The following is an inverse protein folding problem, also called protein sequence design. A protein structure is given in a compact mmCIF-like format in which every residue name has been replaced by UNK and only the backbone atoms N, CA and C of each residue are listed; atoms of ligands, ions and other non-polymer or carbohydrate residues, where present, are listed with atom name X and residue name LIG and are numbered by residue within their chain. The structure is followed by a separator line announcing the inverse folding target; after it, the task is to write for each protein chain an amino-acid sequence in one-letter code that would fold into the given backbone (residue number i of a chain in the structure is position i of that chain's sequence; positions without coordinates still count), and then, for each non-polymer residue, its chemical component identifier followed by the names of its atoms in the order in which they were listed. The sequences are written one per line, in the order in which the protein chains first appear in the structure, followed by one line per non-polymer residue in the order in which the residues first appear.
data_IF_768361000096
#
_entry.id   IF_768361000096
#
_cell.length_a   1.000
_cell.length_b   1.000
_cell.length_c   1.000
_cell.angle_alpha   90.00
_cell.angle_beta   90.00
_cell.angle_gamma   90.00
#
_symmetry.space_group_name_H-M   'P 1'
#
loop_
_entity.id
_entity.type
_entity.pdbx_description
1 polymer ?
#
# COMPACT_ATOMS: atom_id res chain seq x y z
N UNK A 1 23.13 6.42 8.83
CA UNK A 1 22.72 4.89 7.82
C UNK A 1 23.48 4.47 6.68
N UNK A 2 24.85 5.04 5.91
CA UNK A 2 25.92 4.24 5.53
C UNK A 2 26.77 3.46 5.83
N UNK A 3 26.77 3.95 6.89
CA UNK A 3 27.82 2.90 8.29
C UNK A 3 27.31 1.57 8.40
N UNK A 4 26.08 2.17 9.03
CA UNK A 4 24.87 0.45 10.03
C UNK A 4 24.26 0.61 9.29
N UNK A 5 24.15 0.14 7.56
CA UNK A 5 23.53 -0.01 6.80
C UNK A 5 22.36 -1.54 6.83
N UNK A 6 22.99 -2.38 7.38
CA UNK A 6 22.63 -3.89 7.72
C UNK A 6 21.42 -3.65 8.75
N UNK A 7 21.68 -2.80 9.73
CA UNK A 7 20.78 -2.29 10.80
C UNK A 7 19.27 -1.65 10.01
N UNK A 8 19.76 -0.63 8.73
CA UNK A 8 18.60 0.20 8.21
C UNK A 8 17.72 -1.13 7.57
N UNK A 9 17.98 -2.18 6.94
CA UNK A 9 17.80 -3.24 6.40
C UNK A 9 16.45 -4.50 7.25
N UNK A 10 16.92 -4.04 8.39
CA UNK A 10 15.85 -4.85 9.51
C UNK A 10 14.54 -4.22 9.25
N UNK A 11 14.46 -3.10 9.29
CA UNK A 11 13.04 -2.68 8.90
C UNK A 11 12.04 -2.88 7.53
N UNK A 12 12.77 -3.10 6.45
CA UNK A 12 12.13 -3.68 5.45
C UNK A 12 11.87 -2.90 4.04
N UNK A 13 11.08 -3.52 3.86
CA UNK A 13 10.52 -2.60 2.54
C UNK A 13 10.08 -0.90 3.00
N UNK A 14 9.51 -0.56 3.51
CA UNK A 14 8.95 0.59 3.72
C UNK A 14 10.38 1.54 4.00
N UNK A 15 11.26 1.00 4.57
CA UNK A 15 12.78 2.19 4.62
C UNK A 15 12.62 2.61 3.18
N UNK A 16 12.85 2.15 2.09
CA UNK A 16 12.99 2.35 0.61
C UNK A 16 11.85 3.34 0.31
N UNK A 17 9.92 3.19 1.09
CA UNK A 17 9.14 3.97 0.78
C UNK A 17 9.44 5.67 1.59
N UNK A 18 10.15 5.49 2.67
CA UNK A 18 10.36 6.56 3.56
C UNK A 18 11.62 7.27 3.10
N UNK A 19 12.70 6.78 2.76
CA UNK A 19 13.65 7.64 1.70
C UNK A 19 13.39 8.12 0.54
N UNK A 20 12.37 7.86 -0.37
CA UNK A 20 11.77 8.21 -1.39
C UNK A 20 11.09 9.32 -1.29
N UNK A 21 10.01 9.57 -0.32
CA UNK A 21 9.68 10.57 0.59
C UNK A 21 10.70 11.78 0.57
N UNK A 22 12.08 11.66 0.85
CA UNK A 22 12.64 12.33 1.14
C UNK A 22 14.00 12.86 -0.14
N UNK A 23 13.20 12.30 -1.18
CA UNK A 23 14.43 12.73 -2.24
C UNK A 23 14.40 13.81 -2.86
N UNK A 24 13.45 14.96 -2.33
CA UNK A 24 13.81 16.36 -2.54
C UNK A 24 15.29 16.61 -1.97
N UNK A 25 15.42 16.11 -0.86
CA UNK A 25 16.92 16.38 0.22
C UNK A 25 17.81 15.67 -0.63
N UNK A 26 19.55 16.45 -1.49
CA UNK A 26 19.98 15.68 -1.97
C UNK A 26 20.51 14.61 -1.87
N UNK A 27 21.05 14.38 -0.13
CA UNK A 27 21.52 13.58 0.87
C UNK A 27 21.11 12.39 0.01
N UNK A 28 19.52 11.89 1.11
CA UNK A 28 19.13 10.81 0.78
C UNK A 28 18.61 10.80 -1.10
N UNK A 29 18.43 11.40 -1.84
CA UNK A 29 18.19 11.28 -2.56
C UNK A 29 19.41 10.49 -3.34
N UNK A 30 20.91 10.98 -2.98
CA UNK A 30 22.21 10.76 -3.61
C UNK A 30 22.16 8.84 -2.73
N UNK A 31 21.56 8.85 -1.64
CA UNK A 31 21.80 7.71 -0.84
C UNK A 31 20.57 6.39 -1.68
N UNK A 32 19.51 7.24 -2.05
CA UNK A 32 18.68 6.17 -2.67
C UNK A 32 19.64 5.69 -4.37
N UNK A 33 19.90 7.07 -4.87
CA UNK A 33 20.79 6.39 -5.54
C UNK A 33 21.94 5.52 -6.06
N UNK A 34 22.75 5.11 -4.79
CA UNK A 34 23.64 4.66 -4.49
C UNK A 34 22.80 2.85 -3.92
N UNK A 35 21.76 3.35 -3.36
CA UNK A 35 21.33 1.35 -3.31
C UNK A 35 20.53 0.72 -3.95
N UNK A 36 20.10 1.82 -5.38
CA UNK A 36 19.34 1.33 -6.40
C UNK A 36 20.94 0.63 -7.38
N UNK A 37 21.85 1.38 -7.95
CA UNK A 37 22.73 1.60 -8.79
C UNK A 37 24.13 1.42 -8.73
N UNK A 38 24.62 1.15 -7.28
CA UNK A 38 25.55 1.07 -6.96
C UNK A 38 25.40 0.39 -5.32
N UNK A 39 24.95 -0.91 -5.11
CA UNK A 39 25.10 -1.36 -3.81
C UNK A 39 26.15 -1.58 -3.07
N UNK A 40 27.21 -2.13 -4.11
CA UNK A 40 28.20 -2.26 -3.24
C UNK A 40 28.88 -1.47 -2.71
N UNK A 41 28.88 -0.13 -2.21
CA UNK A 41 29.28 1.02 -1.50
C UNK A 41 28.15 0.80 0.08
N UNK A 42 27.79 -0.12 0.24
CA UNK A 42 27.25 -0.36 2.13
C UNK A 42 27.63 -1.53 2.18
N UNK A 43 28.46 -2.40 1.76
CA UNK A 43 29.42 -3.81 1.76
C UNK A 43 29.85 -3.17 3.22
N UNK A 44 30.19 -3.99 3.90
CA UNK A 44 31.06 -4.39 4.84
C UNK A 44 31.81 -5.70 5.46
N UNK A 45 32.34 -5.63 6.85
CA UNK A 45 33.09 -6.98 7.13
C UNK A 45 31.72 -7.88 7.24
N UNK A 46 31.74 -9.14 6.82
CA UNK A 46 30.57 -10.00 7.80
C UNK A 46 29.52 -9.62 6.72
N UNK A 47 28.85 -8.54 5.81
CA UNK A 47 27.27 -8.22 5.22
C UNK A 47 27.74 -7.77 3.78
N UNK A 48 26.90 -8.83 2.60
CA UNK A 48 26.79 -8.21 1.42
C UNK A 48 25.93 -7.57 1.08
N UNK A 49 25.52 -6.21 0.86
CA UNK A 49 24.56 -6.02 -0.17
C UNK A 49 24.41 -6.15 -1.61
N UNK A 50 23.47 -6.88 -2.06
CA UNK A 50 24.02 -7.41 -3.95
C UNK A 50 22.83 -6.31 -4.80
N UNK A 51 21.48 -6.04 -4.10
CA UNK A 51 20.50 -5.72 -4.59
C UNK A 51 19.16 -5.16 -4.22
N UNK A 52 18.77 -3.82 -4.33
CA UNK A 52 17.70 -3.18 -4.00
C UNK A 52 16.51 -4.33 -3.92
N UNK A 53 16.58 -5.24 -4.43
CA UNK A 53 15.18 -6.82 -4.70
C UNK A 53 15.83 -7.26 -3.29
N UNK A 54 16.79 -7.20 -2.37
CA UNK A 54 16.76 -8.05 -0.60
C UNK A 54 15.77 -7.33 -0.16
N UNK A 55 15.81 -5.94 -0.23
CA UNK A 55 15.19 -4.78 0.64
C UNK A 55 13.19 -4.84 0.08
N UNK A 56 12.96 -5.07 -1.19
CA UNK A 56 11.51 -5.13 -1.48
C UNK A 56 11.11 -6.90 -1.04
N UNK A 57 11.87 -7.83 -0.94
CA UNK A 57 11.51 -9.32 -0.20
C UNK A 57 11.74 -9.44 1.11
N UNK A 58 12.23 -8.11 2.06
CA UNK A 58 12.10 -8.25 3.53
C UNK A 58 10.74 -7.75 3.72
N UNK A 59 9.91 -8.16 3.94
CA UNK A 59 8.47 -7.68 4.72
C UNK A 59 8.93 -6.63 6.15
N UNK A 60 8.12 -5.42 6.10
CA UNK A 60 8.23 -4.43 7.09
C UNK A 60 7.86 -4.74 8.27
N UNK A 61 8.16 -4.52 9.41
CA UNK A 61 7.11 -5.36 10.68
C UNK A 61 6.34 -4.29 11.14
N UNK A 62 5.03 -4.85 11.34
CA UNK A 62 3.82 -4.23 12.21
C UNK A 62 4.46 -3.17 13.11
N UNK A 63 5.27 -3.48 14.03
CA UNK A 63 5.75 -2.38 14.82
C UNK A 63 6.05 -1.14 14.20
N UNK A 64 7.07 -1.41 13.11
CA UNK A 64 7.01 -0.01 12.38
C UNK A 64 5.79 0.85 12.33
N UNK A 65 4.99 0.06 11.43
CA UNK A 65 3.61 1.29 10.92
C UNK A 65 3.59 1.65 12.56
N UNK A 66 3.07 1.04 13.80
CA UNK A 66 2.37 1.55 14.70
C UNK A 66 3.24 2.36 15.47
N UNK A 67 4.84 2.60 15.24
CA UNK A 67 5.44 4.02 15.86
C UNK A 67 5.63 4.82 15.16
N UNK A 68 4.58 4.92 13.64
CA UNK A 68 4.13 6.09 13.30
C UNK A 68 2.84 7.17 13.22
N UNK A 69 2.23 6.32 14.36
CA UNK A 69 0.80 6.80 14.92
C UNK A 69 0.72 7.42 15.92
N UNK A 70 0.43 8.45 16.52
CA UNK A 70 0.74 8.32 18.00
C UNK A 70 -0.70 7.84 18.88
N UNK A 71 -0.47 7.39 20.04
CA UNK A 71 -1.65 6.31 20.90
C UNK A 71 -2.57 6.73 20.89
N UNK A 72 -2.95 8.28 20.77
CA UNK A 72 -4.82 8.48 21.04
C UNK A 72 -4.79 8.34 19.12
N UNK A 73 -4.29 8.94 18.19
CA UNK A 73 -4.53 8.34 16.95
C UNK A 73 -4.88 6.56 16.94
N UNK A 74 -3.95 6.30 17.49
CA UNK A 74 -4.51 4.81 17.24
C UNK A 74 -5.43 4.08 18.05
N UNK A 75 -5.67 4.51 18.92
CA UNK A 75 -7.23 4.58 20.11
C UNK A 75 -8.35 4.78 18.97
N UNK A 76 -8.57 6.28 18.62
CA UNK A 76 -9.55 6.35 17.73
C UNK A 76 -9.66 5.98 16.62
N UNK A 77 -8.81 5.39 15.83
CA UNK A 77 -8.89 3.99 14.82
C UNK A 77 -8.83 2.98 14.52
N UNK A 78 -8.80 2.50 15.82
CA UNK A 78 -9.13 1.47 16.15
C UNK A 78 -10.50 1.33 16.79
N UNK A 79 -11.06 2.25 17.52
CA UNK A 79 -12.63 2.34 17.74
C UNK A 79 -13.35 2.25 16.75
N UNK A 80 -13.10 2.98 15.49
CA UNK A 80 -13.56 3.16 14.36
C UNK A 80 -13.45 1.89 13.41
N UNK A 81 -12.81 1.20 14.00
CA UNK A 81 -12.64 -0.16 12.83
C UNK A 81 -12.93 -1.33 14.12
N UNK A 82 -13.38 -1.02 15.12
CA UNK A 82 -13.78 -2.15 16.00
C UNK A 82 -15.34 -2.05 16.73
N UNK A 83 -15.70 -0.91 16.88
CA UNK A 83 -16.95 -0.54 17.70
C UNK A 83 -17.82 0.42 16.86
N UNK A 84 -17.62 0.66 15.44
CA UNK A 84 -18.35 1.99 15.05
C UNK A 84 -19.40 1.23 13.67
N UNK A 85 -20.36 0.58 13.53
CA UNK A 85 -21.11 0.55 12.40
C UNK A 85 -21.06 1.28 11.16
N UNK A 86 -21.09 0.49 9.79
CA UNK A 86 -20.93 1.30 8.99
C UNK A 86 -22.09 2.43 8.17
N UNK A 87 -22.04 2.99 8.13
CA UNK A 87 -23.21 4.13 8.18
C UNK A 87 -23.10 5.57 9.32
N UNK A 88 -22.28 5.14 10.17
CA UNK A 88 -22.41 5.80 11.70
C UNK A 88 -21.11 6.47 12.12
N UNK A 89 -20.28 6.26 11.25
CA UNK A 89 -19.00 6.30 11.55
C UNK A 89 -18.83 8.06 10.97
N UNK A 90 -19.59 9.31 10.00
CA UNK A 90 -19.65 10.28 10.17
C UNK A 90 -18.64 11.81 10.87
N UNK A 91 -19.37 11.38 12.20
CA UNK A 91 -19.40 12.27 13.27
C UNK A 91 -17.70 11.83 13.84
N UNK A 92 -17.45 10.69 13.63
CA UNK A 92 -16.20 10.29 14.30
C UNK A 92 -14.99 10.59 13.80
N UNK A 93 -15.24 10.73 12.07
CA UNK A 93 -14.42 10.88 11.52
C UNK A 93 -14.31 12.75 11.25
N UNK A 94 -15.32 13.10 11.73
CA UNK A 94 -15.22 14.65 11.53
C UNK A 94 -14.35 15.26 13.20
N UNK A 95 -14.26 14.41 13.88
CA UNK A 95 -13.84 14.78 15.23
C UNK A 95 -12.32 14.43 14.66
N UNK A 96 -11.70 13.17 14.11
CA UNK A 96 -10.50 12.54 14.13
C UNK A 96 -10.03 14.03 13.45
N UNK A 97 -10.37 13.98 11.91
CA UNK A 97 -10.35 14.97 10.87
C UNK A 97 -9.49 16.66 11.82
N UNK A 98 -10.68 16.82 12.62
CA UNK A 98 -10.39 18.18 13.34
C UNK A 98 -9.28 17.88 14.20
N UNK A 99 -9.05 17.00 15.21
CA UNK A 99 -7.93 17.02 15.44
C UNK A 99 -6.79 16.86 15.10
N UNK A 100 -6.57 15.51 14.08
CA UNK A 100 -5.52 15.39 13.40
C UNK A 100 -4.75 16.12 12.19
N UNK A 101 -6.12 16.22 11.36
CA UNK A 101 -5.45 16.89 10.35
C UNK A 101 -5.77 17.85 9.09
N UNK A 102 -6.73 18.44 10.41
CA UNK A 102 -6.86 19.77 9.73
C UNK A 102 -5.79 21.14 9.54
N UNK A 103 -4.63 20.97 10.73
CA UNK A 103 -3.46 21.79 10.10
C UNK A 103 -2.70 21.66 8.92
N UNK A 104 -2.40 22.81 8.09
CA UNK A 104 -1.00 22.46 7.28
C UNK A 104 -0.44 21.77 7.61
N UNK A 105 0.33 20.70 6.46
CA UNK A 105 1.16 19.91 6.36
C UNK A 105 0.93 18.20 7.08
N UNK A 106 -0.05 18.36 8.41
CA UNK A 106 -0.91 17.40 9.04
C UNK A 106 -1.25 16.47 7.80
N UNK A 107 -1.98 16.80 6.96
CA UNK A 107 -2.25 15.48 6.10
C UNK A 107 -1.10 14.54 5.68
N UNK A 108 0.41 14.84 5.57
CA UNK A 108 1.17 13.70 4.69
C UNK A 108 1.27 12.47 6.20
N UNK A 109 0.39 13.19 7.40
CA UNK A 109 0.12 11.37 8.32
C UNK A 109 -0.95 10.46 7.98
N UNK A 110 -1.91 11.17 7.09
CA UNK A 110 -2.27 9.92 6.11
C UNK A 110 -1.86 8.82 6.00
N UNK A 111 -0.19 9.31 4.96
CA UNK A 111 -0.05 8.16 4.55
C UNK A 111 0.63 6.86 5.68
N UNK A 112 0.82 7.57 6.57
CA UNK A 112 1.24 6.66 7.74
C UNK A 112 0.10 5.86 8.44
N UNK A 113 -1.23 6.62 8.57
CA UNK A 113 -2.49 5.72 8.90
C UNK A 113 -2.90 4.95 8.18
N UNK A 114 -2.34 5.18 6.92
CA UNK A 114 -3.01 3.78 5.63
C UNK A 114 -2.14 2.88 5.68
N UNK A 115 -0.79 3.04 6.23
CA UNK A 115 0.26 2.00 6.18
C UNK A 115 -0.28 1.69 8.03
N UNK A 116 -0.37 2.43 8.95
CA UNK A 116 -1.09 1.50 10.42
C UNK A 116 -2.56 0.54 9.42
N UNK A 117 -3.48 0.99 8.96
CA UNK A 117 -4.55 0.37 8.86
C UNK A 117 -4.47 -0.99 7.97
N UNK A 118 -3.39 -1.18 6.75
CA UNK A 118 -2.74 -1.99 6.14
C UNK A 118 -2.20 -3.29 6.75
N UNK A 119 -0.85 -2.77 7.52
CA UNK A 119 -0.02 -3.53 8.35
C UNK A 119 -0.04 -4.04 9.58
N UNK A 120 -0.60 -3.00 10.91
CA UNK A 120 -0.57 -3.32 12.26
C UNK A 120 -2.10 -3.47 12.41
N UNK A 121 -3.61 -3.33 11.33
CA UNK A 121 -4.74 -3.74 12.07
C UNK A 121 -5.15 -4.62 11.36
N UNK A 122 -5.11 -5.85 11.71
CA UNK A 122 -5.88 -7.00 11.38
C UNK A 122 -6.94 -7.22 12.39
N UNK A 123 -8.22 -7.31 11.85
CA UNK A 123 -9.19 -7.58 12.26
C UNK A 123 -9.74 -8.85 12.42
N UNK A 124 -10.17 -9.37 13.49
CA UNK A 124 -10.45 -11.06 13.60
C UNK A 124 -11.60 -11.25 12.70
N UNK A 125 -12.43 -12.48 12.25
CA UNK A 125 -13.04 -12.71 11.36
C UNK A 125 -14.59 -12.10 11.85
N UNK A 126 -14.79 -11.90 13.18
CA UNK A 126 -15.91 -12.01 13.77
C UNK A 126 -16.38 -10.35 13.42
N UNK A 127 -14.94 -9.49 13.52
CA UNK A 127 -15.52 -7.85 13.20
C UNK A 127 -15.05 -8.04 11.37
N UNK A 128 -14.61 -8.71 10.87
CA UNK A 128 -14.79 -9.11 9.16
C UNK A 128 -16.44 -8.69 8.73
N UNK A 129 -16.66 -10.11 9.23
CA UNK A 129 -18.74 -10.15 8.83
C UNK A 129 -19.50 -9.64 9.57
N UNK A 130 -18.94 -8.16 10.16
CA UNK A 130 -19.98 -7.95 10.99
C UNK A 130 -20.39 -6.55 10.05
N UNK A 131 -21.44 -5.99 10.78
CA UNK A 131 -21.95 -4.35 9.95
C UNK A 131 -20.77 -3.24 10.59
N UNK A 132 -19.40 -3.58 10.75
CA UNK A 132 -18.57 -2.40 11.70
C UNK A 132 -17.95 -2.03 10.51
N UNK A 133 -17.06 -0.51 10.88
CA UNK A 133 -16.76 0.32 9.35
C UNK A 133 -15.23 -0.65 9.03
N UNK A 134 -15.53 -1.20 7.61
CA UNK A 134 -14.75 -2.06 7.00
C UNK A 134 -13.00 -0.97 6.66
N UNK A 135 -12.19 -1.63 6.84
CA UNK A 135 -10.80 -0.94 6.58
C UNK A 135 -10.71 0.02 5.48
N UNK A 136 -11.56 -0.47 3.97
CA UNK A 136 -11.07 0.11 3.17
C UNK A 136 -12.04 0.99 3.23
N UNK A 137 -13.30 0.94 3.73
CA UNK A 137 -14.25 2.73 3.87
C UNK A 137 -13.29 3.62 4.80
N UNK A 138 -12.52 3.21 5.43
CA UNK A 138 -11.66 4.30 6.02
C UNK A 138 -10.71 4.85 5.60
N UNK A 139 -10.37 3.79 4.18
CA UNK A 139 -8.81 4.17 3.91
C UNK A 139 -9.66 5.45 2.48
N UNK A 140 -11.00 4.79 1.86
CA UNK A 140 -11.59 6.01 1.02
C UNK A 140 -12.03 7.16 1.85
N UNK A 141 -12.67 6.74 2.95
CA UNK A 141 -12.19 8.49 3.29
C UNK A 141 -11.09 9.32 3.66
N UNK A 142 -9.87 8.92 3.94
CA UNK A 142 -8.59 9.24 4.04
C UNK A 142 -8.57 9.60 2.83
N UNK A 143 -8.55 9.18 1.59
CA UNK A 143 -8.53 9.39 0.34
C UNK A 143 -9.18 10.94 0.02
N UNK A 144 -10.04 10.85 0.30
CA UNK A 144 -11.05 12.21 0.07
C UNK A 144 -10.46 13.04 0.97
N UNK A 145 -9.50 13.24 2.25
CA UNK A 145 -9.66 14.18 3.12
C UNK A 145 -8.14 14.88 2.87
N UNK A 146 -7.40 14.24 1.92
CA UNK A 146 -5.87 15.21 1.32
C UNK A 146 -6.20 15.94 0.58
N UNK A 147 -5.82 16.92 0.53
CA UNK A 147 -5.43 18.52 -0.08
C UNK A 147 -4.38 18.59 -1.72
N UNK A 148 -3.14 17.89 -1.27
CA UNK A 148 -2.76 17.93 -2.24
C UNK A 148 -2.49 16.49 -3.08
N UNK A 149 -1.62 16.88 -4.66
CA UNK A 149 -1.98 16.04 -5.44
C UNK A 149 -0.44 15.02 -4.83
N UNK A 150 0.13 15.79 -4.35
CA UNK A 150 1.79 14.65 -3.86
C UNK A 150 1.31 13.72 -2.52
N UNK A 151 0.48 14.10 -1.60
CA UNK A 151 0.15 13.57 -1.02
C UNK A 151 -1.30 12.21 -1.47
N UNK A 152 -1.67 12.82 -2.39
CA UNK A 152 -2.55 11.61 -2.51
C UNK A 152 -2.05 10.44 -3.17
N UNK A 153 -0.97 10.94 -4.01
CA UNK A 153 -0.42 9.75 -5.08
C UNK A 153 0.58 9.18 -3.89
N UNK A 154 1.13 9.60 -2.69
CA UNK A 154 2.06 8.73 -1.58
C UNK A 154 1.26 8.30 -0.91
N UNK A 155 -0.21 8.79 -0.60
CA UNK A 155 -1.27 7.52 -0.15
C UNK A 155 -1.68 6.62 -0.92
N UNK A 156 -1.64 6.55 -2.33
CA UNK A 156 -1.77 5.50 -2.86
C UNK A 156 -0.45 4.68 -3.75
N UNK A 157 0.48 4.97 -2.98
CA UNK A 157 1.77 4.60 -3.05
C UNK A 157 2.06 3.30 -1.68
N UNK A 158 1.85 3.96 -0.56
CA UNK A 158 1.33 3.38 0.68
C UNK A 158 0.39 1.93 0.95
N UNK A 159 -1.01 2.56 -0.02
CA UNK A 159 -1.94 1.21 -0.13
C UNK A 159 -1.57 0.01 -0.81
N UNK A 160 -0.75 0.74 -1.81
CA UNK A 160 -0.19 -0.61 -2.73
C UNK A 160 1.29 -1.23 -3.01
N UNK A 161 1.92 -0.47 -1.73
CA UNK A 161 3.23 -0.77 -1.47
C UNK A 161 3.45 -2.49 -1.30
N UNK A 162 2.59 -3.38 -0.09
CA UNK A 162 2.80 -4.21 -0.35
C UNK A 162 2.38 -5.18 -1.46
N UNK A 163 1.75 -4.88 -2.41
CA UNK A 163 1.15 -5.36 -3.94
C UNK A 163 2.57 -5.45 -4.97
N UNK A 164 3.44 -4.25 -4.73
CA UNK A 164 4.38 -4.56 -5.78
C UNK A 164 5.66 -5.48 -5.27
N UNK A 165 5.96 -6.12 -4.69
CA UNK A 165 6.72 -7.08 -3.95
C UNK A 165 6.13 -8.16 -3.25
N UNK A 166 5.10 -8.59 -3.66
CA UNK A 166 4.34 -9.51 -3.15
C UNK A 166 4.30 -11.01 -2.90
N UNK A 167 4.77 -11.69 -2.03
CA UNK A 167 5.60 -12.94 -1.46
C UNK A 167 4.19 -13.80 -0.92
N UNK A 168 3.69 -14.11 -0.84
CA UNK A 168 2.63 -15.33 -0.26
C UNK A 168 3.15 -15.91 0.98
N UNK A 169 4.78 -16.45 0.82
CA UNK A 169 5.55 -16.86 1.97
C UNK A 169 5.79 -16.06 2.87
N UNK A 170 5.82 -15.22 3.00
CA UNK A 170 6.48 -14.17 3.77
C UNK A 170 5.62 -12.54 4.12
N UNK A 171 4.21 -12.45 2.83
CA UNK A 171 3.55 -11.19 3.29
C UNK A 171 1.93 -11.85 3.19
N UNK A 172 1.51 -11.00 3.83
CA UNK A 172 -0.37 -11.46 4.70
C UNK A 172 -1.56 -11.24 3.71
N UNK A 173 -2.12 -12.04 3.03
CA UNK A 173 -3.33 -10.93 2.42
C UNK A 173 -3.92 -9.79 3.15
N UNK A 174 -4.24 -9.65 4.64
CA UNK A 174 -4.30 -8.32 5.41
C UNK A 174 -3.56 -7.08 4.81
N UNK A 175 -2.42 -7.11 4.58
CA UNK A 175 -1.94 -6.31 4.07
C UNK A 175 -2.73 -5.55 2.52
N UNK A 176 -2.78 -6.25 1.55
CA UNK A 176 -3.32 -6.07 0.06
C UNK A 176 -4.88 -6.06 0.15
N UNK A 177 -5.43 -6.62 0.64
CA UNK A 177 -6.88 -6.75 0.79
C UNK A 177 -7.71 -5.15 0.22
N UNK A 178 -7.20 -4.12 1.91
CA UNK A 178 -7.97 -3.48 1.66
C UNK A 178 -8.49 -2.12 0.85
N UNK A 179 -6.91 -2.63 -0.49
CA UNK A 179 -7.20 -1.66 -1.87
C UNK A 179 -7.97 -2.41 -2.76
N UNK A 180 -8.47 -3.47 -2.64
CA UNK A 180 -9.14 -4.46 -3.78
C UNK A 180 -10.56 -3.99 -3.31
N UNK A 181 -10.86 -4.41 -2.28
CA UNK A 181 -12.04 -4.12 -1.63
C UNK A 181 -12.52 -2.56 -1.62
N UNK A 182 -11.73 -1.90 -1.61
CA UNK A 182 -11.66 -0.40 -1.90
C UNK A 182 -11.86 0.05 -3.33
N UNK A 183 -11.40 -0.29 -4.06
CA UNK A 183 -11.66 -0.45 -5.59
C UNK A 183 -13.10 -1.34 -6.08
N UNK A 184 -13.15 -2.22 -5.32
CA UNK A 184 -15.09 -2.85 -6.05
C UNK A 184 -15.78 -2.49 -5.52
N UNK A 185 -16.07 -2.08 -4.28
CA UNK A 185 -16.94 -1.36 -3.65
C UNK A 185 -17.13 -0.15 -4.01
N UNK A 186 -16.43 0.44 -4.16
CA UNK A 186 -16.24 2.32 -5.26
C UNK A 186 -16.98 1.81 -6.50
N UNK A 187 -17.53 0.96 -6.81
CA UNK A 187 -17.78 0.75 -8.29
C UNK A 187 -19.26 1.83 -8.04
N UNK A 188 -20.09 0.91 -7.56
CA UNK A 188 -21.82 1.45 -7.88
C UNK A 188 -22.02 3.21 -7.55
N UNK A 189 -20.63 3.56 -6.87
CA UNK A 189 -21.00 4.98 -6.59
C UNK A 189 -19.88 6.23 -6.76
N UNK A 190 -18.97 5.64 -7.32
CA UNK A 190 -17.77 6.23 -6.57
C UNK A 190 -16.66 5.63 -7.32
N UNK A 191 -17.19 5.50 -9.11
CA UNK A 191 -16.08 4.89 -9.99
C UNK A 191 -14.88 5.27 -10.19
N UNK A 192 -14.36 6.90 -10.02
CA UNK A 192 -13.36 7.51 -9.99
C UNK A 192 -12.25 6.99 -9.57
N UNK A 193 -13.26 6.60 -8.14
CA UNK A 193 -11.61 6.13 -7.05
C UNK A 193 -11.00 4.65 -7.73
N UNK A 194 -12.00 3.62 -8.39
CA UNK A 194 -11.51 2.46 -8.16
C UNK A 194 -10.56 2.70 -9.69
N UNK A 195 -10.85 3.75 -10.97
CA UNK A 195 -10.41 3.96 -11.97
C UNK A 195 -9.19 4.24 -11.48
N UNK A 196 -9.10 5.81 -10.60
CA UNK A 196 -7.61 6.64 -10.26
C UNK A 196 -7.01 5.43 -9.50
N UNK A 197 -7.19 4.44 -8.52
CA UNK A 197 -6.24 3.31 -7.96
C UNK A 197 -5.84 2.42 -9.00
N UNK A 198 -6.88 1.85 -9.78
CA UNK A 198 -6.50 0.94 -10.86
C UNK A 198 -5.47 1.13 -11.88
N UNK A 199 -5.37 2.71 -11.81
CA UNK A 199 -4.12 3.31 -13.06
C UNK A 199 -3.23 3.52 -12.42
N UNK A 200 -3.09 3.84 -11.35
CA UNK A 200 -1.99 3.96 -10.51
C UNK A 200 -1.04 2.71 -10.32
N UNK A 201 -2.55 1.57 -9.69
CA UNK A 201 -1.03 0.55 -9.83
C UNK A 201 -0.75 0.00 -10.98
N UNK A 202 -1.55 0.14 -12.52
CA UNK A 202 -0.88 -0.59 -13.48
C UNK A 202 0.57 0.59 -13.64
N UNK A 203 0.45 1.84 -13.46
CA UNK A 203 1.63 2.77 -13.22
C UNK A 203 2.16 2.19 -12.73
N UNK A 204 2.48 2.08 -11.60
CA UNK A 204 3.54 1.87 -10.55
C UNK A 204 4.43 0.56 -11.07
N UNK A 205 3.18 -0.69 -11.23
CA UNK A 205 4.07 -1.49 -12.49
C UNK A 205 5.26 -1.43 -13.52
N UNK A 206 4.41 -0.06 -14.46
CA UNK A 206 5.38 0.11 -15.18
C UNK A 206 6.36 1.24 -15.04
N UNK A 207 6.47 1.91 -14.00
CA UNK A 207 7.50 2.78 -13.64
C UNK A 207 7.86 2.98 -12.36
N UNK A 208 7.64 2.10 -11.14
CA UNK A 208 8.39 2.39 -9.95
C UNK A 208 10.33 1.36 -10.54
N UNK A 209 10.10 0.46 -10.84
CA UNK A 209 11.50 -0.31 -11.17
C UNK A 209 11.89 -0.60 -12.08
N UNK A 210 11.87 -0.09 -13.00
CA UNK A 210 12.40 -0.73 -14.77
C UNK A 210 12.86 -1.82 -14.88
N UNK A 211 13.93 -1.93 -13.97
CA UNK A 211 15.34 -3.08 -13.72
C UNK A 211 14.46 -4.34 -13.21
N UNK A 212 13.70 -3.86 -11.75
CA UNK A 212 13.01 -5.50 -11.90
C UNK A 212 11.68 -5.22 -12.14
N UNK A 213 11.08 -4.67 -13.53
CA UNK A 213 9.96 -4.87 -13.74
C UNK A 213 9.32 -6.29 -14.27
N UNK A 214 9.71 -7.81 -14.08
CA UNK A 214 9.48 -8.85 -13.51
C UNK A 214 8.66 -8.60 -12.50
N UNK A 215 9.75 -8.36 -11.21
CA UNK A 215 8.84 -8.71 -10.20
C UNK A 215 7.96 -8.09 -9.74
N UNK A 216 7.93 -6.67 -10.55
CA UNK A 216 6.29 -6.05 -10.33
C UNK A 216 5.45 -6.97 -10.57
N UNK A 217 5.79 -7.37 -11.74
CA UNK A 217 4.71 -7.84 -12.51
C UNK A 217 4.34 -9.07 -11.72
N UNK A 218 5.22 -9.91 -11.12
CA UNK A 218 4.89 -11.33 -10.26
C UNK A 218 4.23 -11.20 -9.41
N UNK A 219 5.28 -9.65 -7.93
CA UNK A 219 4.03 -9.33 -7.30
C UNK A 219 1.98 -8.82 -7.38
N UNK A 220 2.38 -7.78 -7.97
CA UNK A 220 0.61 -7.87 -8.51
C UNK A 220 -0.11 -8.81 -8.67
N UNK A 221 0.61 -9.72 -9.98
CA UNK A 221 -0.32 -10.91 -10.45
C UNK A 221 -0.56 -11.93 -9.18
N UNK A 222 0.75 -12.04 -8.59
CA UNK A 222 0.35 -13.06 -7.89
C UNK A 222 -0.57 -12.62 -6.45
N UNK A 223 -0.67 -11.13 -5.91
CA UNK A 223 -1.69 -10.69 -5.39
C UNK A 223 -3.15 -11.04 -5.50
N UNK A 224 -3.68 -10.41 -6.94
CA UNK A 224 -4.52 -10.93 -7.32
C UNK A 224 -4.93 -12.32 -7.51
N UNK A 225 -4.22 -12.90 -7.82
CA UNK A 225 -4.29 -14.53 -7.63
C UNK A 225 -4.85 -14.76 -6.35
N UNK A 226 -4.46 -14.53 -5.35
CA UNK A 226 -4.21 -14.82 -3.71
C UNK A 226 -5.61 -14.17 -3.60
N UNK A 227 -5.75 -13.00 -3.61
CA UNK A 227 -7.07 -12.62 -3.79
C UNK A 227 -8.48 -13.15 -3.81
N UNK A 228 -8.16 -13.28 -5.22
CA UNK A 228 -9.15 -13.98 -5.92
C UNK A 228 -9.08 -15.54 -4.76
N UNK A 229 -8.20 -16.51 -4.94
CA UNK A 229 -8.19 -17.77 -4.43
C UNK A 229 -8.69 -18.40 -3.40
N UNK A 230 -8.72 -16.94 -2.23
CA UNK A 230 -8.64 -16.93 -1.04
C UNK A 230 -10.04 -16.18 -0.87
N UNK A 231 -10.96 -15.68 -1.74
CA UNK A 231 -12.81 -15.49 -1.71
C UNK A 231 -12.81 -14.13 -1.20
N UNK A 232 -11.66 -12.66 -1.09
CA UNK A 232 -11.98 -11.33 -0.47
C UNK A 232 -12.72 -11.00 -1.72
N UNK A 233 -12.06 -11.44 -3.07
CA UNK A 233 -13.01 -10.86 -4.33
C UNK A 233 -13.72 -12.39 -4.79
N UNK A 234 -14.90 -12.25 -5.90
CA UNK A 234 -15.35 -13.51 -5.93
C UNK A 234 -14.25 -13.74 -7.66
N UNK A 235 -14.60 -12.74 -8.32
CA UNK A 235 -13.64 -12.60 -9.76
C UNK A 235 -13.19 -11.43 -10.16
N UNK A 236 -12.31 -11.19 -10.78
CA UNK A 236 -11.65 -10.39 -11.38
C UNK A 236 -12.43 -9.94 -12.18
N UNK A 237 -13.48 -10.21 -13.02
CA UNK A 237 -14.45 -9.66 -13.99
C UNK A 237 -15.36 -9.05 -13.30
N UNK A 238 -15.27 -8.18 -11.90
CA UNK A 238 -15.86 -7.36 -11.36
C UNK A 238 -14.80 -5.97 -11.93
N UNK A 239 -13.72 -5.77 -12.05
CA UNK A 239 -12.64 -5.35 -12.47
C UNK A 239 -12.93 -5.24 -14.04
N UNK A 240 -12.30 -6.34 -14.73
CA UNK A 240 -12.25 -6.62 -16.27
C UNK A 240 -13.62 -6.42 -17.09
N UNK A 241 -14.61 -6.79 -16.83
CA UNK A 241 -15.74 -6.32 -17.45
C UNK A 241 -16.62 -5.55 -16.89
N UNK A 242 -16.12 -4.46 -16.18
CA UNK A 242 -17.02 -2.95 -15.63
C UNK A 242 -17.06 -2.25 -16.79
N UNK A 243 -18.29 -2.14 -17.18
CA UNK A 243 -18.70 -1.50 -17.83
C UNK A 243 -18.44 0.62 -17.62
N UNK A 244 -18.40 0.54 -16.38
CA UNK A 244 -17.61 2.42 -15.94
C UNK A 244 -16.55 1.89 -16.18
N UNK A 245 -15.45 1.07 -16.25
CA UNK A 245 -14.00 1.25 -16.24
C UNK A 245 -13.52 1.71 -17.89
N UNK A 246 -12.95 2.59 -18.12
CA UNK A 246 -12.04 2.73 -19.26
C UNK A 246 -11.61 1.48 -20.07
N UNK A 247 -12.18 1.27 -21.52
CA UNK A 247 -11.45 -0.02 -22.06
C UNK A 247 -9.71 -0.42 -21.90
N UNK A 248 -9.11 0.61 -21.88
CA UNK A 248 -7.66 0.53 -22.20
C UNK A 248 -7.25 -0.09 -20.65
N UNK A 249 -7.85 0.35 -19.36
CA UNK A 249 -7.06 -0.08 -18.02
C UNK A 249 -7.47 -1.68 -18.30
N UNK A 250 -8.70 -2.13 -18.40
CA UNK A 250 -9.17 -3.45 -18.63
C UNK A 250 -7.81 -4.39 -19.27
N UNK A 251 -7.94 -3.60 -20.23
CA UNK A 251 -7.12 -4.21 -21.50
C UNK A 251 -5.46 -4.41 -20.63
N UNK A 252 -4.99 -3.51 -20.06
CA UNK A 252 -3.96 -3.62 -19.58
C UNK A 252 -3.66 -4.33 -17.60
N UNK A 253 -4.90 -4.64 -17.33
CA UNK A 253 -5.01 -5.57 -16.43
C UNK A 253 -5.15 -7.01 -16.81
N UNK A 254 -5.65 -7.23 -17.41
CA UNK A 254 -5.51 -8.80 -18.54
C UNK A 254 -4.51 -8.68 -19.06
N UNK A 255 -3.49 -7.92 -19.51
CA UNK A 255 -2.49 -8.13 -20.31
C UNK A 255 -1.40 -8.99 -18.70
N UNK A 256 -1.21 -7.78 -17.74
CA UNK A 256 -0.52 -7.82 -16.61
C UNK A 256 -0.95 -9.16 -16.11
N UNK A 257 -2.15 -9.40 -15.83
CA UNK A 257 -2.73 -11.27 -15.22
C UNK A 257 -2.30 -12.37 -16.42
N UNK A 258 -2.06 -12.26 -17.29
CA UNK A 258 -1.84 -13.03 -18.38
C UNK A 258 -0.03 -13.35 -18.42
N UNK A 259 0.54 -12.31 -18.11
CA UNK A 259 1.91 -12.08 -18.12
C UNK A 259 2.50 -12.94 -16.55
N UNK A 260 1.46 -12.51 -15.67
CA UNK A 260 2.04 -13.68 -14.59
C UNK A 260 1.95 -14.46 -14.17
N UNK A 261 0.86 -15.65 -15.20
CA UNK A 261 0.82 -16.54 -15.41
C UNK A 261 1.99 -18.01 -16.03
N UNK A 262 2.50 -17.10 -16.60
CA UNK A 262 3.48 -17.53 -17.89
C UNK A 262 5.29 -17.32 -16.58
N UNK A 263 4.98 -16.79 -15.62
CA UNK A 263 6.66 -16.70 -14.80
C UNK A 263 6.28 -17.76 -13.32
N UNK A 264 5.02 -18.60 -13.15
CA UNK A 264 4.65 -18.83 -12.26
C UNK A 264 4.82 -20.67 -12.68
N UNK A 265 5.05 -20.91 -13.84
CA UNK A 265 5.26 -22.04 -14.81
C UNK A 265 6.18 -22.97 -14.60
#
# INVERSE_FOLDING_TARGET
MREEFHLCLKIGRDFIRLLQDLVHVPEFRAMLKDIVFNPCVFNVVGFQFKDVAQIYSTRTSSRYSLLRINPDMETQLRFLLTSIKLGHQKRHQVWFAKKFLNEPDKEFVIIDIVRFICCAHHPPNEIIQSDIVPRWALIGWLLTSCRRNDVVANVKLALFYDWLFFDERVDTIMNIEPAVLLMVHSIPKYVDITHALLEFLLHLVDSYDVERKSVLVKGVSSAFQLLVRKGVIRSLDVLISCPALHPALKERLKRLLACGKLESS
#
